data_IF_552450910142
#
_entry.id   IF_552450910142
#
_cell.length_a   1.000
_cell.length_b   1.000
_cell.length_c   1.000
_cell.angle_alpha   90.00
_cell.angle_beta   90.00
_cell.angle_gamma   90.00
#
_symmetry.space_group_name_H-M   'P 1'
#
loop_
_entity.id
_entity.type
_entity.pdbx_description
1 polymer ?
#
# COMPACT_ATOMS: atom_id res chain seq x y z
N UNK A 1 -20.92 -2.81 -20.48
CA UNK A 1 -20.19 -1.64 -21.51
C UNK A 1 -18.34 -1.86 -21.04
N UNK A 2 -18.18 -1.79 -18.93
CA UNK A 2 -17.01 -1.34 -19.04
C UNK A 2 -16.33 -2.57 -18.87
N UNK A 3 -16.41 -3.78 -18.74
CA UNK A 3 -16.01 -5.45 -18.84
C UNK A 3 -16.18 -5.46 -20.67
N UNK A 4 -16.61 -5.10 -21.16
CA UNK A 4 -16.76 -5.27 -22.81
C UNK A 4 -15.41 -4.39 -23.45
N UNK A 5 -15.12 -3.40 -23.27
CA UNK A 5 -14.13 -2.73 -23.32
C UNK A 5 -12.92 -3.03 -22.92
N UNK A 6 -12.61 -3.11 -21.93
CA UNK A 6 -11.50 -3.99 -21.51
C UNK A 6 -11.26 -5.01 -22.20
N UNK A 7 -12.17 -6.25 -22.17
CA UNK A 7 -12.09 -7.60 -22.94
C UNK A 7 -11.99 -7.19 -24.18
N UNK A 8 -11.75 -6.21 -24.92
CA UNK A 8 -11.35 -5.89 -26.47
C UNK A 8 -10.31 -4.87 -26.61
N UNK A 9 -9.41 -4.98 -25.18
CA UNK A 9 -8.08 -4.42 -25.37
C UNK A 9 -6.55 -5.15 -25.62
N UNK A 10 -5.48 -4.82 -25.93
CA UNK A 10 -4.44 -5.60 -26.00
C UNK A 10 -3.98 -5.79 -24.75
N UNK A 11 -3.30 -6.61 -24.59
CA UNK A 11 -2.93 -7.20 -23.29
C UNK A 11 -1.57 -6.22 -22.74
N UNK A 12 -1.24 -5.13 -23.63
CA UNK A 12 -0.43 -4.58 -22.98
C UNK A 12 -1.08 -2.53 -23.02
N UNK A 13 -1.99 -3.17 -22.83
CA UNK A 13 -2.20 -1.12 -23.17
C UNK A 13 -3.02 -1.20 -22.04
N UNK A 14 -2.91 0.25 -21.32
CA UNK A 14 -3.11 0.48 -20.09
C UNK A 14 -4.66 1.61 -20.42
N UNK A 15 -5.63 1.34 -19.25
CA UNK A 15 -7.43 1.87 -19.56
C UNK A 15 -7.13 2.92 -18.44
N UNK A 16 -7.35 4.50 -19.03
CA UNK A 16 -7.70 5.52 -18.09
C UNK A 16 -9.03 5.74 -17.51
N UNK A 17 -9.98 5.69 -16.48
CA UNK A 17 -10.77 6.01 -16.24
C UNK A 17 -11.40 7.18 -15.99
N UNK A 18 -11.99 8.32 -15.87
CA UNK A 18 -11.83 9.60 -15.92
C UNK A 18 -13.47 9.42 -14.87
N UNK A 19 -13.43 9.46 -14.10
CA UNK A 19 -14.23 9.44 -12.92
C UNK A 19 -14.55 10.52 -11.86
N UNK A 20 -15.80 11.42 -12.34
CA UNK A 20 -15.52 12.45 -11.43
C UNK A 20 -16.32 12.34 -10.36
N UNK A 21 -16.97 11.32 -9.77
CA UNK A 21 -17.55 10.90 -8.48
C UNK A 21 -16.99 10.27 -7.64
N UNK A 22 -15.33 9.63 -7.96
CA UNK A 22 -14.86 8.71 -7.61
C UNK A 22 -14.41 8.82 -5.98
N UNK A 23 -14.17 9.84 -5.47
CA UNK A 23 -14.28 10.23 -4.17
C UNK A 23 -15.04 9.51 -3.35
N UNK A 24 -16.17 10.65 -3.68
CA UNK A 24 -17.46 10.69 -3.30
C UNK A 24 -18.63 9.52 -3.32
N UNK A 25 -18.03 8.57 -3.94
CA UNK A 25 -18.88 7.16 -4.18
C UNK A 25 -17.82 6.05 -3.47
N UNK A 26 -16.73 6.52 -2.60
CA UNK A 26 -16.02 5.41 -2.44
C UNK A 26 -15.42 4.70 -3.01
N UNK A 27 -15.12 4.87 -4.96
CA UNK A 27 -14.80 3.94 -5.54
C UNK A 27 -13.21 3.47 -5.82
N UNK A 28 -12.31 4.42 -5.01
CA UNK A 28 -10.70 4.23 -4.98
C UNK A 28 -10.22 2.93 -5.12
N UNK A 29 -10.86 2.04 -4.18
CA UNK A 29 -9.99 1.20 -3.98
C UNK A 29 -10.47 -0.06 -5.17
N UNK A 30 -11.38 0.20 -6.09
CA UNK A 30 -11.14 -0.78 -7.08
C UNK A 30 -10.22 -0.60 -8.00
N UNK A 31 -9.67 0.48 -7.78
CA UNK A 31 -8.28 0.56 -8.69
C UNK A 31 -7.16 0.71 -8.15
N UNK A 32 -6.11 0.07 -9.28
CA UNK A 32 -4.84 -0.24 -8.69
C UNK A 32 -3.89 0.75 -8.56
N UNK A 33 -4.09 1.88 -9.34
CA UNK A 33 -3.67 3.65 -9.12
C UNK A 33 -4.70 4.28 -9.50
N UNK A 34 -4.96 5.87 -8.48
CA UNK A 34 -5.48 6.50 -8.66
C UNK A 34 -4.77 7.64 -8.86
N UNK A 35 -4.75 8.66 -10.23
CA UNK A 35 -4.13 9.87 -10.37
C UNK A 35 -5.65 10.84 -9.89
N UNK A 36 -5.04 11.69 -9.14
CA UNK A 36 -5.96 12.93 -8.47
C UNK A 36 -5.47 14.20 -9.20
N UNK A 37 -5.75 14.85 -10.25
CA UNK A 37 -5.44 16.04 -10.73
C UNK A 37 -6.17 17.58 -10.18
N UNK A 38 -5.40 18.38 -9.43
CA UNK A 38 -5.68 19.50 -8.54
C UNK A 38 -5.57 20.67 -8.69
N UNK A 39 -5.76 21.76 -8.44
CA UNK A 39 -5.46 23.37 -8.97
C UNK A 39 -5.74 23.97 -7.76
N UNK A 40 -5.17 25.23 -7.22
CA UNK A 40 -5.51 25.95 -6.44
C UNK A 40 -6.75 26.45 -6.52
N UNK A 41 -7.50 26.74 -5.39
CA UNK A 41 -9.05 27.13 -5.37
C UNK A 41 -9.47 28.69 -6.39
N UNK A 42 -8.29 29.84 -6.42
CA UNK A 42 -8.46 30.92 -7.13
C UNK A 42 -8.61 30.26 -8.75
N UNK A 43 -7.51 29.58 -9.02
CA UNK A 43 -7.20 29.15 -10.21
C UNK A 43 -8.00 28.30 -10.99
N UNK A 44 -9.16 27.64 -9.70
CA UNK A 44 -10.13 26.70 -10.53
C UNK A 44 -11.48 27.56 -11.03
N UNK A 45 -11.28 28.57 -10.10
CA UNK A 45 -12.65 29.41 -9.69
C UNK A 45 -12.14 30.55 -11.26
N UNK A 46 -11.26 31.08 -11.39
CA UNK A 46 -10.79 32.02 -12.40
C UNK A 46 -11.13 31.02 -14.00
N UNK A 47 -10.48 29.72 -14.08
CA UNK A 47 -10.40 28.95 -14.98
C UNK A 47 -12.40 29.09 -15.56
N UNK A 48 -13.23 28.18 -14.25
CA UNK A 48 -14.77 28.37 -14.23
C UNK A 48 -15.69 29.58 -14.86
N UNK A 49 -14.85 31.09 -14.79
CA UNK A 49 -15.55 31.92 -14.80
C UNK A 49 -14.70 32.93 -16.26
N UNK A 50 -14.00 32.74 -16.31
CA UNK A 50 -13.33 33.36 -17.72
C UNK A 50 -13.49 32.11 -18.92
N UNK A 51 -13.26 31.02 -19.02
CA UNK A 51 -13.15 29.75 -19.77
C UNK A 51 -14.56 29.33 -20.23
N UNK A 52 -15.38 29.14 -19.39
CA UNK A 52 -16.63 28.77 -19.05
C UNK A 52 -17.98 29.52 -18.89
N UNK A 53 -18.08 30.79 -18.93
CA UNK A 53 -18.64 32.43 -18.86
C UNK A 53 -19.63 32.13 -17.58
N UNK A 54 -19.08 30.87 -16.43
CA UNK A 54 -20.23 30.58 -14.97
C UNK A 54 -20.33 32.04 -14.41
N UNK A 55 -21.21 32.23 -13.56
CA UNK A 55 -21.37 32.69 -12.59
C UNK A 55 -20.54 32.69 -11.56
N UNK A 56 -19.69 33.69 -11.12
CA UNK A 56 -18.53 33.30 -9.56
C UNK A 56 -19.22 32.79 -8.52
N UNK A 57 -20.42 33.35 -8.04
CA UNK A 57 -21.20 32.29 -7.23
C UNK A 57 -21.61 30.73 -7.91
N UNK A 58 -21.91 30.54 -8.61
CA UNK A 58 -22.51 29.35 -9.31
C UNK A 58 -21.03 28.38 -9.36
N UNK A 59 -19.64 28.94 -9.64
CA UNK A 59 -18.70 28.43 -9.46
C UNK A 59 -18.18 28.04 -8.24
N UNK A 60 -18.34 29.31 -7.34
CA UNK A 60 -17.69 28.99 -5.69
C UNK A 60 -18.47 27.40 -5.31
N UNK A 61 -20.27 27.63 -5.29
CA UNK A 61 -21.22 26.80 -5.26
C UNK A 61 -20.89 25.16 -5.19
N UNK A 62 -20.72 25.09 -6.93
CA UNK A 62 -20.22 23.92 -7.02
C UNK A 62 -18.45 23.37 -6.85
N UNK A 63 -17.62 24.37 -6.86
CA UNK A 63 -16.33 23.37 -6.10
C UNK A 63 -16.97 23.49 -4.27
N UNK A 64 -17.54 23.49 -3.92
CA UNK A 64 -17.86 23.35 -2.55
C UNK A 64 -18.59 22.41 -2.32
N UNK A 65 -19.23 22.02 -3.23
CA UNK A 65 -20.30 20.29 -3.46
C UNK A 65 -19.00 19.32 -3.55
N UNK A 66 -18.09 19.50 -3.76
CA UNK A 66 -17.22 18.23 -4.14
C UNK A 66 -16.43 17.84 -2.91
N UNK A 67 -16.28 16.74 -3.02
CA UNK A 67 -15.01 16.73 -2.31
C UNK A 67 -14.17 17.50 -1.61
N UNK A 68 -13.80 17.21 -0.10
CA UNK A 68 -12.51 18.46 0.36
C UNK A 68 -10.90 18.19 -0.72
N UNK A 69 -10.28 19.04 -0.64
CA UNK A 69 -8.92 18.51 -0.61
C UNK A 69 -8.43 17.11 0.26
N UNK A 70 -8.76 17.26 0.98
CA UNK A 70 -7.97 16.23 2.51
C UNK A 70 -8.78 14.86 1.94
N UNK A 71 -10.09 14.82 1.68
CA UNK A 71 -10.43 13.88 0.87
C UNK A 71 -10.08 13.03 -0.41
N UNK A 72 -9.85 13.87 -1.17
CA UNK A 72 -9.28 13.46 -2.11
C UNK A 72 -7.60 13.44 -2.27
N UNK A 73 -7.14 13.70 -1.54
CA UNK A 73 -5.41 13.33 -0.93
C UNK A 73 -5.10 12.24 -0.31
N UNK A 74 -6.43 12.01 0.58
CA UNK A 74 -6.34 9.94 1.33
C UNK A 74 -6.71 9.09 0.24
N UNK A 75 -7.10 9.58 -0.75
CA UNK A 75 -7.29 8.41 -1.73
C UNK A 75 -6.38 8.05 -3.28
N UNK A 76 -5.68 9.56 -3.10
CA UNK A 76 -4.81 9.83 -4.16
C UNK A 76 -3.92 9.08 -3.97
N UNK A 77 -3.15 7.79 -5.24
CA UNK A 77 -2.06 7.54 -5.37
C UNK A 77 -0.72 8.31 -5.95
N UNK A 78 -1.51 9.50 -7.23
CA UNK A 78 -0.54 10.49 -7.38
C UNK A 78 -1.61 11.85 -7.32
N UNK A 79 -0.73 12.81 -6.53
CA UNK A 79 -1.37 14.00 -6.71
C UNK A 79 -0.81 15.08 -7.77
N UNK A 80 -1.43 14.81 -8.63
CA UNK A 80 -0.88 15.94 -9.66
C UNK A 80 -1.44 17.33 -9.65
N UNK A 81 -0.42 18.55 -9.72
CA UNK A 81 -0.61 19.87 -9.90
C UNK A 81 -0.98 20.44 -11.08
N UNK A 82 -1.98 21.17 -10.82
CA UNK A 82 -2.43 21.82 -12.27
C UNK A 82 -3.16 23.47 -12.66
N UNK A 83 -2.06 23.81 -11.59
CA UNK A 83 -2.54 25.39 -11.26
C UNK A 83 -1.40 25.86 -12.04
N UNK A 84 -0.18 25.39 -12.34
CA UNK A 84 0.40 25.89 -13.62
C UNK A 84 -0.21 26.26 -15.02
N UNK A 85 1.18 26.41 -16.10
CA UNK A 85 0.34 26.44 -17.69
C UNK A 85 0.26 24.89 -18.20
N UNK A 86 -0.94 25.15 -18.93
CA UNK A 86 -0.84 23.84 -20.18
C UNK A 86 0.13 22.83 -20.59
N UNK A 87 1.22 23.41 -21.05
CA UNK A 87 2.44 22.97 -21.12
C UNK A 87 3.03 22.48 -20.11
N UNK A 88 2.75 22.58 -18.69
CA UNK A 88 3.44 22.33 -17.12
C UNK A 88 2.47 21.07 -16.79
N UNK A 89 0.96 20.88 -17.27
CA UNK A 89 0.33 19.82 -16.84
C UNK A 89 0.52 18.91 -18.05
N UNK A 90 1.37 18.82 -19.39
CA UNK A 90 1.30 17.78 -20.42
C UNK A 90 2.62 17.37 -20.11
N UNK A 91 3.80 17.90 -19.41
CA UNK A 91 5.40 17.25 -19.01
C UNK A 91 4.98 16.40 -17.65
N UNK A 92 4.40 17.05 -16.95
CA UNK A 92 3.87 16.20 -15.44
C UNK A 92 3.11 14.74 -15.70
N UNK A 93 2.17 15.08 -17.00
CA UNK A 93 1.41 14.02 -17.04
C UNK A 93 2.57 12.68 -18.41
N UNK A 94 3.04 13.24 -18.91
CA UNK A 94 4.09 12.67 -19.53
C UNK A 94 5.35 11.79 -18.66
N UNK A 95 6.06 12.78 -17.56
CA UNK A 95 6.74 12.19 -16.73
C UNK A 95 6.20 10.96 -15.97
N UNK A 96 4.51 11.16 -15.48
CA UNK A 96 4.20 10.36 -14.40
C UNK A 96 4.08 9.12 -15.62
N UNK A 97 3.98 9.07 -16.89
CA UNK A 97 3.15 7.88 -17.92
C UNK A 97 4.92 7.15 -18.00
N UNK A 98 5.78 8.18 -18.35
CA UNK A 98 7.42 7.23 -18.49
C UNK A 98 7.74 6.68 -17.48
N UNK A 99 7.76 7.19 -16.23
CA UNK A 99 8.01 6.87 -14.94
C UNK A 99 7.59 5.82 -13.91
N UNK A 100 6.29 6.05 -14.04
CA UNK A 100 5.64 4.99 -13.20
C UNK A 100 4.69 4.17 -14.19
N UNK A 101 3.49 4.86 -15.01
CA UNK A 101 2.71 3.95 -15.16
C UNK A 101 2.86 3.32 -15.97
N UNK A 102 3.76 3.40 -17.48
CA UNK A 102 4.38 2.21 -18.45
C UNK A 102 5.36 0.93 -17.35
N UNK A 103 6.18 1.53 -17.02
CA UNK A 103 7.04 0.40 -15.96
C UNK A 103 6.13 -0.68 -15.01
N UNK A 104 4.63 0.25 -14.75
CA UNK A 104 4.07 -0.47 -13.76
C UNK A 104 3.26 -1.49 -14.80
N UNK A 105 2.58 -0.90 -15.84
CA UNK A 105 1.99 -2.39 -16.65
C UNK A 105 3.16 -3.07 -17.21
N UNK A 106 3.62 -2.76 -17.61
CA UNK A 106 4.96 -3.71 -17.88
C UNK A 106 5.41 -4.56 -16.97
N UNK A 107 5.24 -4.18 -15.75
CA UNK A 107 5.64 -5.33 -14.95
C UNK A 107 4.52 -6.22 -14.19
N UNK A 108 3.71 -5.44 -14.90
CA UNK A 108 2.11 -6.44 -14.10
C UNK A 108 2.02 -7.23 -15.46
N UNK A 109 1.96 -7.07 -16.26
CA UNK A 109 1.82 -7.96 -17.95
C UNK A 109 2.80 -9.24 -17.75
N UNK A 110 4.22 -9.38 -17.39
CA UNK A 110 5.34 -10.10 -16.84
C UNK A 110 5.07 -11.23 -15.97
N UNK A 111 4.14 -10.45 -14.69
CA UNK A 111 4.15 -11.16 -13.56
C UNK A 111 5.29 -10.85 -12.30
N UNK A 112 5.92 -9.69 -12.37
CA UNK A 112 7.15 -9.26 -11.78
C UNK A 112 6.87 -8.24 -10.92
N UNK A 113 7.26 -8.23 -9.85
CA UNK A 113 7.48 -6.90 -8.94
C UNK A 113 7.94 -6.12 -9.28
N UNK A 114 8.25 -4.57 -8.66
CA UNK A 114 8.82 -3.51 -8.48
C UNK A 114 10.58 -4.07 -7.78
N UNK A 115 11.26 -3.24 -8.04
CA UNK A 115 12.67 -3.53 -7.43
C UNK A 115 12.57 -3.03 -5.98
N UNK A 116 12.72 -4.14 -5.03
CA UNK A 116 12.71 -3.08 -3.31
C UNK A 116 14.31 -1.27 -3.67
N UNK A 117 13.25 -0.49 -3.34
CA UNK A 117 14.49 0.34 -2.59
C UNK A 117 16.22 -0.03 -1.78
N UNK A 118 17.14 0.29 -2.26
CA UNK A 118 18.15 -0.55 -2.14
C UNK A 118 18.29 0.21 -0.38
N UNK A 119 17.80 1.46 0.20
CA UNK A 119 18.55 1.84 1.49
C UNK A 119 17.28 2.26 2.36
N UNK A 120 17.75 2.49 3.44
CA UNK A 120 16.53 2.88 4.30
C UNK A 120 16.59 4.49 4.20
N UNK A 121 15.41 5.22 4.30
CA UNK A 121 14.98 6.70 4.22
C UNK A 121 14.76 7.07 6.22
N UNK A 122 14.27 8.61 5.97
CA UNK A 122 14.20 8.94 7.34
C UNK A 122 12.53 8.40 7.57
N UNK A 123 12.12 8.60 8.20
CA UNK A 123 10.77 8.34 8.83
C UNK A 123 9.91 9.18 7.91
N UNK A 124 8.64 8.36 7.01
CA UNK A 124 8.12 9.68 6.24
C UNK A 124 6.46 9.31 6.97
N UNK A 125 6.00 10.64 7.32
CA UNK A 125 5.13 10.96 8.27
C UNK A 125 3.79 10.30 7.18
N UNK A 126 3.93 10.45 5.88
CA UNK A 126 2.56 9.74 4.72
C UNK A 126 2.43 8.22 5.29
N UNK A 127 3.71 7.79 5.02
CA UNK A 127 3.19 6.04 5.36
C UNK A 127 2.03 5.34 6.00
N UNK A 128 1.56 5.61 6.72
CA UNK A 128 0.23 5.33 7.53
C UNK A 128 -1.31 5.69 6.34
N UNK A 129 -1.18 6.91 5.54
CA UNK A 129 -2.15 7.02 4.76
C UNK A 129 -2.00 6.49 3.45
N UNK A 130 -0.61 6.19 3.11
CA UNK A 130 -0.27 5.27 2.06
C UNK A 130 -0.90 3.87 2.30
N UNK A 131 -0.57 3.11 3.44
CA UNK A 131 -1.02 1.83 3.86
C UNK A 131 -2.18 1.66 4.27
N UNK A 132 -3.42 2.85 4.18
CA UNK A 132 -3.95 2.89 4.45
C UNK A 132 -5.01 2.76 2.98
N UNK A 133 -4.37 3.43 1.90
CA UNK A 133 -4.80 3.04 0.40
C UNK A 133 -4.50 2.15 -0.13
N UNK A 134 -3.76 1.20 0.63
CA UNK A 134 -3.12 -0.15 0.05
C UNK A 134 -3.91 -1.09 0.86
N UNK A 135 -4.56 -0.96 2.55
CA UNK A 135 -5.53 -1.61 2.67
C UNK A 135 -6.78 -1.67 2.28
N UNK A 136 -7.21 -0.40 2.04
CA UNK A 136 -8.96 -0.58 1.09
C UNK A 136 -8.90 -1.01 0.13
N UNK A 137 -7.52 -0.87 -1.03
CA UNK A 137 -7.80 -2.01 -2.08
C UNK A 137 -7.64 -3.21 -1.73
N UNK A 138 -7.08 -3.74 -1.01
CA UNK A 138 -6.78 -5.41 -0.01
C UNK A 138 -8.01 -5.91 0.33
N UNK A 139 -8.94 -4.95 0.85
CA UNK A 139 -10.37 -5.28 1.91
C UNK A 139 -11.28 -5.79 0.50
N UNK A 140 -11.11 -4.29 -0.44
CA UNK A 140 -12.47 -4.86 -2.16
C UNK A 140 -11.40 -6.11 -2.57
N UNK A 141 -10.30 -6.10 -2.68
CA UNK A 141 -9.78 -7.53 -3.45
C UNK A 141 -9.75 -8.54 -2.96
N UNK A 142 -9.83 -8.86 -1.39
CA UNK A 142 -9.78 -9.98 -0.88
C UNK A 142 -11.06 -10.68 -0.23
N UNK A 143 -12.10 -9.86 -0.01
CA UNK A 143 -13.12 -9.92 0.40
C UNK A 143 -13.46 -10.80 1.56
N UNK A 144 -14.23 -11.77 1.76
CA UNK A 144 -14.26 -12.54 2.45
C UNK A 144 -13.32 -13.42 2.96
N UNK A 145 -12.28 -13.54 2.08
CA UNK A 145 -11.14 -14.83 2.41
C UNK A 145 -10.04 -13.59 3.12
N UNK A 146 -9.94 -12.59 3.24
CA UNK A 146 -9.44 -12.08 4.71
C UNK A 146 -10.01 -11.96 5.81
N UNK A 147 -9.68 -11.92 6.88
CA UNK A 147 -9.70 -12.19 8.02
C UNK A 147 -9.45 -10.40 8.73
N UNK A 148 -8.81 -10.26 8.45
CA UNK A 148 -7.96 -8.85 8.38
C UNK A 148 -6.85 -8.64 7.91
N UNK A 149 -7.04 -7.30 7.43
CA UNK A 149 -5.41 -6.65 6.98
C UNK A 149 -4.81 -5.77 7.73
N UNK A 150 -3.75 -5.39 8.08
CA UNK A 150 -2.69 -4.48 8.86
C UNK A 150 -1.09 -4.50 8.26
N UNK A 151 -1.08 -3.68 8.43
CA UNK A 151 0.20 -2.60 7.77
C UNK A 151 1.29 -3.06 9.21
N UNK A 152 2.47 -3.58 8.70
CA UNK A 152 3.25 -4.38 9.12
C UNK A 152 4.72 -3.92 9.17
N UNK A 153 5.24 -4.46 9.51
CA UNK A 153 6.93 -4.20 9.26
C UNK A 153 7.71 -2.75 10.01
N UNK A 154 8.76 -2.16 9.29
CA UNK A 154 9.35 -1.32 9.97
C UNK A 154 8.53 0.64 9.77
N UNK A 155 7.74 0.50 8.37
CA UNK A 155 7.18 1.67 8.03
C UNK A 155 5.56 2.12 9.01
N UNK A 156 5.11 0.77 9.61
CA UNK A 156 4.45 0.45 10.30
C UNK A 156 5.08 0.92 12.16
N UNK A 157 6.00 1.63 12.11
CA UNK A 157 6.85 1.71 13.40
C UNK A 157 6.91 3.24 13.43
N UNK A 158 6.12 4.00 15.00
CA UNK A 158 6.14 5.40 14.65
C UNK A 158 7.32 5.96 14.57
N UNK A 159 7.88 6.99 13.78
CA UNK A 159 9.39 7.71 13.52
C UNK A 159 10.50 6.41 13.27
N UNK A 160 10.21 5.29 13.21
CA UNK A 160 11.49 4.56 12.75
C UNK A 160 11.89 4.67 11.14
N UNK A 161 13.24 5.17 10.76
CA UNK A 161 14.23 5.28 9.86
C UNK A 161 13.85 3.61 8.87
N UNK A 162 13.34 3.63 7.93
CA UNK A 162 13.11 2.03 7.24
C UNK A 162 13.43 2.39 5.27
N UNK A 163 13.73 1.31 5.26
CA UNK A 163 13.54 1.17 3.38
C UNK A 163 11.96 1.66 3.13
N UNK A 164 11.92 2.19 2.15
CA UNK A 164 10.44 3.05 1.60
C UNK A 164 9.88 1.59 0.99
N UNK A 165 9.16 0.85 1.62
CA UNK A 165 8.34 -0.43 1.44
C UNK A 165 7.15 -0.32 2.73
N UNK A 166 6.37 -0.20 1.75
CA UNK A 166 5.33 -1.00 2.99
C UNK A 166 4.86 -2.29 2.73
N UNK A 167 5.07 -2.98 4.62
CA UNK A 167 4.70 -4.55 4.45
C UNK A 167 3.45 -4.63 4.86
N UNK A 168 2.40 -5.40 4.28
CA UNK A 168 0.98 -5.38 4.62
C UNK A 168 0.75 -7.04 4.91
N UNK A 169 0.22 -7.30 6.08
CA UNK A 169 -0.45 -8.89 6.35
C UNK A 169 -1.63 -8.80 5.88
N UNK A 170 -2.21 -10.05 5.32
CA UNK A 170 -3.20 -10.36 4.71
C UNK A 170 -3.65 -12.10 5.86
N UNK A 171 -4.17 -11.77 6.51
CA UNK A 171 -4.56 -13.06 7.64
C UNK A 171 -5.75 -13.94 6.95
N UNK A 172 -5.54 -14.97 6.63
CA UNK A 172 -6.92 -16.09 6.29
C UNK A 172 -7.00 -16.94 7.47
N UNK A 173 -8.07 -17.97 6.82
CA UNK A 173 -8.49 -19.02 7.66
C UNK A 173 -7.67 -20.23 7.08
N UNK A 174 -6.96 -20.24 5.75
CA UNK A 174 -5.76 -21.18 5.49
C UNK A 174 -5.16 -21.14 4.40
N UNK A 175 -4.14 -21.83 4.05
CA UNK A 175 -3.49 -21.25 2.85
C UNK A 175 -3.91 -21.97 1.50
N UNK A 176 -5.25 -22.32 1.39
CA UNK A 176 -6.04 -22.78 -0.05
C UNK A 176 -6.35 -21.43 -0.11
N UNK A 177 -7.10 -20.41 1.19
CA UNK A 177 -7.29 -18.92 0.81
C UNK A 177 -6.43 -18.08 -0.25
N UNK A 178 -5.25 -18.27 0.49
CA UNK A 178 -3.99 -17.47 0.18
C UNK A 178 -3.63 -17.91 -1.09
N UNK A 179 -4.26 -18.89 -1.69
CA UNK A 179 -3.83 -19.50 -3.12
C UNK A 179 -4.61 -18.96 -4.06
N UNK A 180 -5.78 -19.40 -3.82
CA UNK A 180 -7.18 -18.39 -4.31
C UNK A 180 -6.97 -17.08 -4.42
N UNK A 181 -6.36 -16.44 -3.77
CA UNK A 181 -6.69 -15.24 -3.62
C UNK A 181 -5.38 -14.14 -4.81
N UNK A 182 -4.39 -15.54 -5.76
CA UNK A 182 -3.75 -15.17 -6.69
C UNK A 182 -3.94 -14.58 -7.49
N UNK A 183 -5.00 -14.64 -8.23
CA UNK A 183 -5.51 -14.08 -9.22
C UNK A 183 -6.18 -12.80 -9.32
N UNK A 184 -6.78 -12.61 -8.41
CA UNK A 184 -7.65 -11.33 -7.49
C UNK A 184 -6.30 -10.52 -7.29
N UNK A 185 -5.37 -10.71 -6.58
CA UNK A 185 -4.23 -10.03 -6.19
C UNK A 185 -3.20 -9.63 -7.38
N UNK A 186 -3.14 -10.56 -8.09
CA UNK A 186 -2.97 -10.04 -9.72
C UNK A 186 -3.15 -8.99 -10.59
N UNK A 187 -4.67 -8.89 -10.17
CA UNK A 187 -5.13 -8.13 -11.38
C UNK A 187 -5.33 -6.73 -10.77
N UNK A 188 -5.16 -6.59 -8.96
CA UNK A 188 -4.91 -5.62 -7.93
C UNK A 188 -3.68 -4.64 -8.06
N UNK A 189 -2.95 -5.50 -8.82
CA UNK A 189 -1.39 -5.28 -8.92
C UNK A 189 -0.59 -5.74 -7.95
N UNK A 190 -0.44 -6.95 -7.61
CA UNK A 190 0.45 -7.98 -6.75
C UNK A 190 0.92 -8.93 -7.32
N UNK A 191 1.49 -9.62 -8.11
CA UNK A 191 1.97 -10.90 -8.46
C UNK A 191 2.58 -11.21 -7.51
N UNK A 192 2.62 -12.76 -7.07
CA UNK A 192 3.13 -13.71 -6.44
C UNK A 192 4.56 -14.09 -6.44
N UNK A 193 4.94 -14.19 -5.80
CA UNK A 193 6.72 -14.46 -5.61
C UNK A 193 6.33 -15.81 -5.45
N UNK A 194 6.45 -16.79 -6.67
CA UNK A 194 6.33 -18.51 -6.10
C UNK A 194 7.45 -19.21 -4.83
N UNK A 195 8.35 -18.38 -5.47
CA UNK A 195 9.59 -19.30 -4.44
C UNK A 195 9.86 -18.60 -2.80
N UNK A 196 8.91 -18.16 -2.75
CA UNK A 196 9.03 -17.85 -1.10
C UNK A 196 7.77 -18.44 -0.62
N UNK A 197 7.70 -19.27 0.41
CA UNK A 197 6.50 -20.03 0.69
C UNK A 197 6.20 -20.28 2.72
N UNK A 198 7.51 -19.67 2.70
CA UNK A 198 7.80 -19.57 4.49
C UNK A 198 8.70 -18.50 4.91
N UNK A 199 8.61 -18.25 6.40
CA UNK A 199 9.26 -17.22 6.99
C UNK A 199 10.46 -17.87 7.38
N UNK A 200 11.78 -17.46 7.95
CA UNK A 200 12.10 -17.87 8.94
C UNK A 200 11.58 -18.67 9.95
N UNK A 201 12.01 -19.59 10.42
CA UNK A 201 11.59 -20.33 11.84
C UNK A 201 12.66 -19.75 12.75
N UNK A 202 11.55 -18.96 14.04
CA UNK A 202 12.47 -17.95 15.59
C UNK A 202 11.98 -19.08 16.37
N UNK A 203 11.07 -20.21 16.66
CA UNK A 203 10.19 -20.50 17.74
C UNK A 203 11.36 -22.01 17.46
N UNK A 204 12.55 -22.47 17.19
CA UNK A 204 13.21 -23.44 17.52
C UNK A 204 13.17 -24.51 16.58
N UNK A 205 12.30 -24.68 15.41
CA UNK A 205 12.17 -25.35 14.35
C UNK A 205 11.45 -26.40 14.12
N UNK A 206 10.27 -26.56 14.85
CA UNK A 206 9.11 -27.95 15.23
C UNK A 206 8.12 -27.44 14.08
N UNK A 207 8.10 -26.07 13.77
CA UNK A 207 6.55 -25.76 12.99
C UNK A 207 7.22 -24.99 11.95
N UNK A 208 6.21 -25.46 10.70
CA UNK A 208 7.42 -24.59 9.50
C UNK A 208 5.95 -23.62 9.68
N UNK A 209 7.03 -22.22 9.63
CA UNK A 209 5.84 -20.82 8.97
C UNK A 209 5.50 -20.47 7.83
N UNK A 210 4.84 -21.37 7.08
CA UNK A 210 4.49 -21.54 5.98
C UNK A 210 3.42 -19.86 5.65
N UNK A 211 3.36 -19.78 4.31
CA UNK A 211 2.92 -18.23 4.17
C UNK A 211 2.56 -18.21 2.56
N UNK A 212 2.05 -17.24 1.97
CA UNK A 212 2.15 -16.76 0.60
C UNK A 212 2.27 -15.15 0.38
N UNK A 213 3.41 -14.49 -0.69
CA UNK A 213 4.38 -13.47 -0.65
C UNK A 213 3.95 -12.82 -2.30
N UNK A 214 3.41 -12.25 -2.25
CA UNK A 214 3.51 -11.23 -3.53
C UNK A 214 3.88 -9.36 -3.06
N UNK A 215 4.14 -8.85 -4.35
CA UNK A 215 4.82 -7.34 -3.97
C UNK A 215 4.21 -6.65 -5.12
N UNK A 216 4.00 -5.24 -4.72
CA UNK A 216 3.63 -4.06 -5.88
C UNK A 216 4.26 -4.41 -7.06
N UNK A 217 4.14 -4.45 -8.52
CA UNK A 217 4.12 -4.28 -9.68
C UNK A 217 4.50 -2.85 -9.88
N UNK A 218 4.51 -1.81 -9.16
CA UNK A 218 4.06 -0.69 -9.05
C UNK A 218 5.59 0.10 -8.53
N UNK A 219 6.78 0.60 -9.52
CA UNK A 219 7.84 1.07 -9.31
C UNK A 219 7.28 2.77 -8.22
N UNK A 220 6.48 3.13 -8.29
CA UNK A 220 6.30 4.40 -7.46
C UNK A 220 5.97 3.95 -6.15
N UNK A 221 5.20 2.67 -5.75
CA UNK A 221 5.06 2.22 -4.08
C UNK A 221 5.43 0.85 -4.04
N UNK A 222 6.58 0.80 -3.74
CA UNK A 222 7.00 -0.73 -3.33
C UNK A 222 6.04 -1.58 -2.38
N UNK A 223 5.77 -2.23 -2.04
CA UNK A 223 4.26 -2.58 -1.27
C UNK A 223 4.73 -4.83 -1.13
N UNK A 224 5.04 -4.67 -0.37
CA UNK A 224 5.27 -6.54 0.53
C UNK A 224 3.88 -6.86 0.98
N UNK A 225 3.51 -7.94 0.44
CA UNK A 225 2.23 -8.89 0.97
C UNK A 225 2.35 -10.15 1.91
N UNK A 226 2.59 -10.20 2.94
CA UNK A 226 2.65 -11.24 3.60
C UNK A 226 1.14 -12.25 3.78
N UNK A 227 0.88 -13.10 3.20
CA UNK A 227 -1.01 -13.88 3.62
C UNK A 227 -0.19 -14.90 4.32
N UNK A 228 -0.66 -14.73 5.32
CA UNK A 228 -0.42 -15.94 6.57
C UNK A 228 -1.87 -16.38 7.59
N UNK A 229 -1.68 -17.39 7.93
CA UNK A 229 -2.78 -18.31 8.39
C UNK A 229 -3.33 -17.65 9.82
N UNK A 230 -4.78 -17.62 10.24
CA UNK A 230 -4.37 -16.94 11.36
C UNK A 230 -4.01 -17.79 12.52
N UNK A 231 -3.83 -17.46 13.67
CA UNK A 231 -3.33 -18.09 14.66
C UNK A 231 -1.40 -18.58 14.69
N UNK A 232 -1.19 -18.26 13.55
CA UNK A 232 0.32 -18.99 13.04
C UNK A 232 1.30 -18.35 13.77
N UNK A 233 2.41 -18.76 13.95
CA UNK A 233 3.65 -18.05 14.59
C UNK A 233 3.82 -16.84 14.13
N UNK A 234 4.28 -16.80 12.89
CA UNK A 234 4.72 -16.01 12.31
C UNK A 234 3.75 -14.77 11.33
N UNK A 235 2.28 -14.92 11.75
CA UNK A 235 0.97 -13.97 11.86
C UNK A 235 0.80 -13.27 13.34
N UNK A 236 0.86 -14.10 14.04
CA UNK A 236 1.07 -13.20 15.33
C UNK A 236 1.96 -12.26 15.37
N UNK A 237 3.19 -13.08 15.30
CA UNK A 237 4.59 -12.38 15.32
C UNK A 237 4.84 -10.84 14.70
N UNK A 238 4.24 -10.63 13.23
CA UNK A 238 4.27 -9.73 12.56
C UNK A 238 3.56 -8.29 13.32
N UNK A 239 2.53 -8.59 13.92
CA UNK A 239 1.55 -7.48 14.52
C UNK A 239 2.20 -7.77 16.30
N UNK A 240 2.73 -8.35 16.82
CA UNK A 240 3.32 -8.17 17.96
C UNK A 240 4.31 -7.34 17.48
N UNK A 241 5.19 -7.57 16.99
CA UNK A 241 6.51 -6.92 16.54
C UNK A 241 6.60 -5.67 16.34
N UNK A 242 5.06 -4.75 15.51
CA UNK A 242 4.71 -3.24 15.53
C UNK A 242 4.63 -2.52 16.98
N UNK A 243 3.90 -3.78 17.58
CA UNK A 243 3.22 -3.18 18.90
C UNK A 243 4.10 -3.04 19.77
N UNK A 244 5.20 -4.25 19.95
CA UNK A 244 6.49 -4.26 20.77
C UNK A 244 7.42 -2.97 20.82
N UNK A 245 8.00 -3.01 19.12
CA UNK A 245 8.65 -1.73 19.14
C UNK A 245 8.55 -0.25 19.00
N UNK A 246 6.53 -0.10 18.73
CA UNK A 246 6.46 1.00 19.10
C UNK A 246 6.10 1.40 20.69
N UNK A 247 6.37 0.16 21.67
CA UNK A 247 5.93 0.47 22.79
C UNK A 247 7.28 0.27 23.84
N UNK A 248 8.80 0.28 22.95
CA UNK A 248 10.02 -0.30 23.30
C UNK A 248 11.01 1.02 22.09
N UNK A 249 10.92 2.28 22.38
CA UNK A 249 11.81 2.89 21.57
C UNK A 249 13.07 2.74 21.64
N UNK A 250 13.91 2.37 22.46
CA UNK A 250 15.22 1.90 22.63
C UNK A 250 15.42 0.76 21.77
N UNK A 251 14.57 -0.16 21.30
CA UNK A 251 14.43 -0.95 20.69
C UNK A 251 14.65 -0.66 19.49
N UNK A 252 14.33 0.04 18.85
CA UNK A 252 14.42 0.65 17.39
C UNK A 252 15.62 0.71 16.58
N UNK A 253 16.43 1.42 17.57
CA UNK A 253 17.81 1.61 17.42
C UNK A 253 18.18 0.45 16.56
N UNK A 254 18.88 -1.02 17.75
CA UNK A 254 19.11 -1.99 17.61
C UNK A 254 18.55 -2.19 16.09
N UNK A 255 17.21 -2.28 16.50
CA UNK A 255 16.57 -2.85 14.93
C UNK A 255 17.02 -2.27 13.56
N UNK A 256 17.69 -0.83 13.70
CA UNK A 256 17.58 -0.37 12.51
C UNK A 256 19.13 -0.73 12.17
N UNK A 257 19.85 -0.75 13.43
CA UNK A 257 21.25 -1.30 13.00
C UNK A 257 21.34 -2.24 11.93
N UNK A 258 20.78 -3.38 12.35
CA UNK A 258 20.57 -4.59 12.00
C UNK A 258 20.44 -4.33 10.20
N UNK A 259 19.28 -3.44 10.11
CA UNK A 259 18.92 -3.39 8.77
C UNK A 259 20.05 -2.63 7.99
N UNK A 260 21.37 -1.87 8.35
CA UNK A 260 21.98 -1.21 8.01
C UNK A 260 23.57 -2.05 7.97
N UNK A 261 23.06 -3.38 8.25
CA UNK A 261 24.21 -4.77 7.93
C UNK A 261 25.07 -5.04 9.07
N UNK A 262 24.43 -5.25 9.97
CA UNK A 262 25.16 -5.39 10.95
C UNK A 262 25.45 -6.86 11.02
N UNK A 263 26.20 -7.63 11.87
CA UNK A 263 27.30 -9.16 11.36
C UNK A 263 26.15 -10.25 11.88
N UNK A 264 24.91 -10.34 12.16
CA UNK A 264 24.13 -11.21 12.35
C UNK A 264 22.70 -11.51 12.35
N UNK A 265 21.96 -10.60 11.51
CA UNK A 265 20.46 -10.55 11.68
C UNK A 265 19.45 -11.68 11.94
N UNK A 266 19.64 -13.27 12.05
CA UNK A 266 18.82 -13.89 12.50
C UNK A 266 18.88 -14.12 13.72
N UNK A 267 19.81 -14.17 14.33
CA UNK A 267 20.54 -14.40 15.93
C UNK A 267 19.73 -13.24 16.25
N UNK A 268 20.11 -12.22 15.59
CA UNK A 268 18.83 -10.62 16.52
C UNK A 268 17.63 -11.23 16.71
N UNK A 269 17.01 -11.38 15.74
CA UNK A 269 15.87 -11.53 14.91
C UNK A 269 14.73 -12.81 16.24
N UNK A 270 15.58 -13.91 16.50
CA UNK A 270 15.63 -14.85 17.32
C UNK A 270 15.50 -14.14 19.25
N UNK A 271 16.18 -13.70 19.00
CA UNK A 271 16.52 -12.78 20.41
C UNK A 271 15.03 -11.78 20.69
N UNK A 272 15.13 -10.81 19.58
CA UNK A 272 13.60 -10.18 19.62
C UNK A 272 12.55 -10.82 19.72
N UNK A 273 11.79 -11.87 19.26
CA UNK A 273 10.93 -13.19 18.79
C UNK A 273 10.80 -12.77 20.20
N UNK A 274 11.77 -13.98 21.20
CA UNK A 274 11.74 -13.80 22.69
C UNK A 274 11.29 -12.60 23.67
N UNK A 275 12.31 -11.81 23.44
CA UNK A 275 11.86 -10.32 24.05
C UNK A 275 10.28 -9.76 23.94
N UNK A 276 10.14 -9.83 22.76
CA UNK A 276 8.59 -9.18 22.38
C UNK A 276 7.66 -10.56 22.98
N UNK A 277 7.59 -11.57 22.83
CA UNK A 277 6.21 -12.63 23.52
C UNK A 277 6.73 -12.01 24.75
N UNK A 278 7.77 -12.19 25.68
CA UNK A 278 8.01 -11.78 27.32
C UNK A 278 7.40 -10.58 27.23
N UNK A 279 7.45 -9.28 26.83
CA UNK A 279 6.84 -8.38 27.04
C UNK A 279 5.07 -8.25 26.47
N UNK A 280 4.80 -9.26 25.61
CA UNK A 280 3.42 -9.84 25.66
C UNK A 280 2.69 -9.70 26.31
N UNK A 281 3.00 -11.19 27.21
CA UNK A 281 2.83 -11.45 28.41
C UNK A 281 2.64 -10.69 29.93
N UNK A 282 3.99 -9.77 29.76
CA UNK A 282 4.23 -8.94 30.96
C UNK A 282 2.52 -7.70 31.06
N UNK A 283 2.34 -7.35 29.59
CA UNK A 283 1.04 -6.13 29.70
C UNK A 283 -0.15 -7.11 29.15
N UNK A 284 -0.08 -8.13 29.07
CA UNK A 284 -1.51 -9.13 28.34
C UNK A 284 -1.73 -8.38 27.35
N UNK A 285 -0.62 -8.45 26.31
CA UNK A 285 -1.09 -8.13 25.02
C UNK A 285 -1.65 -9.09 23.84
N UNK A 286 -2.36 -8.68 23.36
CA UNK A 286 -3.30 -9.75 22.45
C UNK A 286 -3.43 -8.70 21.20
N UNK A 287 -3.54 -9.00 19.74
CA UNK A 287 -4.01 -8.86 18.63
C UNK A 287 -5.91 -8.60 18.98
N UNK A 288 -5.96 -7.12 18.67
CA UNK A 288 -7.55 -7.09 18.81
C UNK A 288 -7.92 -8.35 18.12
N UNK A 289 -9.24 -8.39 18.28
CA UNK A 289 -9.94 -8.92 17.70
C UNK A 289 -10.22 -8.65 16.48
N UNK A 290 -10.79 -9.66 15.57
CA UNK A 290 -11.25 -9.40 13.95
C UNK A 290 -12.51 -8.27 14.11
N UNK A 291 -12.47 -6.89 13.85
CA UNK A 291 -13.03 -6.17 13.56
C UNK A 291 -13.52 -5.98 12.09
#
# INVERSE_FOLDING_TARGET
>A
RRAELVAAMAEDEVVVEDIPLLVESGMAPLFPLVVVVHADAEVRLSRLTGRRGMAEADARARIAAQATEDQRRRVADVWLDNSGTEGQIVEAARELWHRRIQPFAHNLASGRTADDPPRPVPADPSWPEQAERIRARLVTTCGHRARRIDHVGSTAVRGMDARDIIDMQITVAGLSDADDLAADLLRAGYPRLAQITADITLDGGNIQWHKRFHGSSDPGRPTHLHIRVDGSPNQRFALLFVAWLNANPGMRADCLALKRGATDPQAWLREAYGRAWAWAESVGWSPDPLS
#
